data_IF_378045034134
#
_entry.id   IF_378045034134
#
_cell.length_a   1.000
_cell.length_b   1.000
_cell.length_c   1.000
_cell.angle_alpha   90.00
_cell.angle_beta   90.00
_cell.angle_gamma   90.00
#
_symmetry.space_group_name_H-M   'P 1'
#
loop_
_entity.id
_entity.type
_entity.pdbx_description
1 polymer ?
#
# COMPACT_ATOMS: atom_id res chain seq x y z
N UNK A 1 -9.03 8.25 -16.85
CA UNK A 1 -10.12 7.60 -16.85
C UNK A 1 -11.02 7.32 -15.99
N UNK A 2 -12.02 7.56 -15.64
CA UNK A 2 -13.06 7.84 -14.51
C UNK A 2 -13.79 6.22 -14.71
N UNK A 3 -13.23 5.59 -13.32
CA UNK A 3 -14.21 4.13 -12.94
C UNK A 3 -14.87 4.34 -11.50
N UNK A 4 -16.17 4.43 -11.59
CA UNK A 4 -17.39 4.39 -10.31
C UNK A 4 -17.47 3.45 -9.99
N UNK A 5 -17.05 2.81 -8.53
CA UNK A 5 -17.62 1.37 -7.99
C UNK A 5 -19.06 1.72 -7.41
N UNK A 6 -19.97 3.14 -8.24
CA UNK A 6 -21.56 2.60 -7.72
C UNK A 6 -22.26 2.53 -9.00
N UNK A 7 -21.76 2.47 -10.20
CA UNK A 7 -21.92 2.05 -11.91
C UNK A 7 -20.92 0.54 -12.14
N UNK A 8 -19.77 -0.03 -11.42
CA UNK A 8 -19.19 -1.04 -11.77
C UNK A 8 -19.24 -1.68 -10.66
N UNK A 9 -19.06 -3.37 -10.88
CA UNK A 9 -18.22 -3.85 -9.95
C UNK A 9 -16.65 -3.85 -9.48
N UNK A 10 -16.57 -4.24 -8.69
CA UNK A 10 -14.96 -4.17 -8.29
C UNK A 10 -14.43 -4.96 -9.11
N UNK A 11 -15.02 -6.05 -9.16
CA UNK A 11 -14.28 -6.95 -10.10
C UNK A 11 -14.10 -6.64 -11.50
N UNK A 12 -14.60 -5.95 -12.04
CA UNK A 12 -14.64 -5.25 -13.09
C UNK A 12 -13.76 -3.86 -13.34
N UNK A 13 -13.58 -3.46 -12.47
CA UNK A 13 -12.71 -2.05 -12.28
C UNK A 13 -11.46 -2.78 -11.97
N UNK A 14 -11.19 -4.15 -11.22
CA UNK A 14 -9.78 -4.64 -11.21
C UNK A 14 -9.18 -5.27 -12.60
N UNK A 15 -10.47 -5.89 -13.02
CA UNK A 15 -10.24 -6.41 -14.65
C UNK A 15 -9.45 -5.28 -14.92
N UNK A 16 -10.28 -3.96 -15.36
CA UNK A 16 -9.72 -3.11 -16.41
C UNK A 16 -8.50 -2.55 -15.88
N UNK A 17 -8.11 -2.45 -14.95
CA UNK A 17 -6.88 -1.73 -14.32
C UNK A 17 -5.35 -2.86 -14.38
N UNK A 18 -6.26 -4.38 -14.37
CA UNK A 18 -5.18 -5.48 -14.41
C UNK A 18 -4.52 -5.93 -16.01
N UNK A 19 -5.48 -5.13 -16.80
CA UNK A 19 -5.44 -5.24 -18.39
C UNK A 19 -5.19 -4.49 -18.66
N UNK A 20 -4.66 -3.35 -18.76
CA UNK A 20 -4.16 -2.28 -19.67
C UNK A 20 -3.73 -2.27 -20.49
N UNK A 21 -2.08 -3.08 -20.24
CA UNK A 21 -1.32 -3.56 -21.27
C UNK A 21 -0.65 -2.46 -21.59
N UNK A 22 0.37 -2.69 -22.42
CA UNK A 22 1.40 -1.67 -22.90
C UNK A 22 1.44 -0.84 -24.28
N UNK A 23 0.64 -1.14 -24.82
CA UNK A 23 0.16 -0.01 -26.45
C UNK A 23 -1.13 0.97 -25.77
N UNK A 24 -2.03 0.88 -24.85
CA UNK A 24 -2.64 1.53 -24.03
C UNK A 24 -2.42 3.75 -24.18
N UNK A 25 -2.74 4.25 -24.98
CA UNK A 25 -2.13 5.63 -24.74
C UNK A 25 -2.93 6.17 -23.09
N UNK A 26 -3.64 5.62 -22.54
CA UNK A 26 -4.17 6.00 -21.30
C UNK A 26 -3.92 5.48 -20.32
N UNK A 27 -3.24 6.03 -19.30
CA UNK A 27 -2.69 5.31 -18.04
C UNK A 27 -2.28 5.76 -16.88
N UNK A 28 -3.64 6.79 -16.98
CA UNK A 28 -4.12 7.44 -15.35
C UNK A 28 -5.81 7.59 -15.55
N UNK A 29 -6.31 6.67 -14.48
CA UNK A 29 -7.11 6.34 -14.10
C UNK A 29 -8.04 7.03 -12.20
N UNK A 30 -8.71 7.46 -12.42
CA UNK A 30 -9.65 7.43 -10.80
C UNK A 30 -10.73 6.60 -10.58
N UNK A 31 -10.59 6.15 -9.70
CA UNK A 31 -11.33 4.97 -8.52
C UNK A 31 -12.48 6.05 -7.96
N UNK A 32 -14.11 6.29 -8.66
CA UNK A 32 -14.42 7.11 -7.67
C UNK A 32 -15.50 6.27 -6.67
N UNK A 33 -15.94 6.65 -5.74
CA UNK A 33 -16.72 5.74 -4.53
C UNK A 33 -16.39 4.61 -4.02
N UNK A 34 -15.24 4.61 -3.42
CA UNK A 34 -14.62 3.05 -2.74
C UNK A 34 -15.79 2.64 -1.53
N UNK A 35 -15.58 3.60 -0.54
CA UNK A 35 -16.77 3.43 0.08
C UNK A 35 -16.07 2.33 1.46
N UNK A 36 -14.98 2.47 1.39
CA UNK A 36 -14.64 0.89 2.08
C UNK A 36 -14.39 -0.13 1.63
N UNK A 37 -14.64 -0.64 0.33
CA UNK A 37 -14.23 -2.04 -0.51
C UNK A 37 -12.79 -2.18 -0.35
N UNK A 38 -12.57 -3.74 -0.28
CA UNK A 38 -11.78 -4.57 0.20
C UNK A 38 -10.89 -4.71 -1.67
N UNK A 39 -9.82 -4.51 -1.14
CA UNK A 39 -8.69 -5.50 -2.67
C UNK A 39 -8.48 -4.78 -3.84
N UNK A 40 -9.06 -2.83 -3.59
CA UNK A 40 -9.14 -2.27 -4.98
C UNK A 40 -7.86 -1.79 -5.09
N UNK A 41 -7.43 -2.32 -6.40
CA UNK A 41 -6.13 -1.74 -7.12
C UNK A 41 -5.43 -3.31 -7.00
N UNK A 42 -5.84 -4.34 -6.79
CA UNK A 42 -5.12 -5.28 -6.24
C UNK A 42 -4.52 -5.84 -7.70
N UNK A 43 -3.54 -6.45 -7.03
CA UNK A 43 -2.70 -7.75 -8.40
C UNK A 43 -2.22 -6.72 -9.74
N UNK A 44 -2.24 -5.54 -9.85
CA UNK A 44 -1.78 -4.52 -10.89
C UNK A 44 -0.34 -5.03 -11.40
N UNK A 45 -0.14 -5.04 -12.63
CA UNK A 45 1.40 -5.40 -12.67
C UNK A 45 1.75 -4.05 -14.10
N UNK A 46 1.16 -2.85 -14.77
CA UNK A 46 1.48 -2.51 -15.55
C UNK A 46 1.78 -1.19 -14.87
N UNK A 47 2.55 -0.21 -15.66
CA UNK A 47 3.20 1.13 -15.26
C UNK A 47 2.05 2.03 -15.15
N UNK A 48 1.03 2.13 -14.61
CA UNK A 48 0.20 3.05 -14.52
C UNK A 48 -0.47 3.70 -13.26
N UNK A 49 -0.81 5.05 -13.28
CA UNK A 49 -1.30 6.33 -12.62
C UNK A 49 -2.89 5.85 -12.10
N UNK A 50 -2.95 5.66 -10.56
CA UNK A 50 -4.84 5.60 -10.08
C UNK A 50 -4.83 6.68 -8.92
N UNK A 51 -5.39 7.29 -8.89
CA UNK A 51 -5.75 8.26 -7.90
C UNK A 51 -7.36 7.55 -7.75
N UNK A 52 -7.27 7.52 -6.22
CA UNK A 52 -8.77 6.97 -5.50
C UNK A 52 -9.19 8.09 -4.53
N UNK A 53 -10.38 8.32 -5.06
CA UNK A 53 -11.20 9.26 -4.06
C UNK A 53 -12.06 8.68 -3.28
N UNK A 54 -11.42 8.28 -2.12
CA UNK A 54 -11.87 7.63 -0.92
C UNK A 54 -11.21 7.06 0.34
N UNK A 55 -11.80 6.58 1.23
CA UNK A 55 -11.30 5.48 2.08
C UNK A 55 -11.90 4.09 1.12
N UNK A 56 -10.24 3.25 1.85
CA UNK A 56 -10.71 1.99 1.12
C UNK A 56 -10.26 0.93 2.41
N UNK A 57 -11.18 -0.12 2.14
CA UNK A 57 -11.28 -1.67 2.68
C UNK A 57 -9.87 -1.96 2.81
N UNK A 58 -9.48 -3.36 3.63
CA UNK A 58 -8.51 -4.16 3.47
C UNK A 58 -7.95 -4.78 1.69
N UNK A 59 -6.69 -4.85 2.21
CA UNK A 59 -5.82 -5.19 0.35
C UNK A 59 -5.56 -4.52 -0.17
N UNK A 60 -5.79 -2.74 0.05
CA UNK A 60 -5.42 -1.83 -1.30
C UNK A 60 -3.97 -2.07 -1.88
N UNK A 61 -4.37 -1.71 -2.53
CA UNK A 61 -3.05 -1.46 -3.95
C UNK A 61 -2.55 -3.59 -3.21
N UNK A 62 -2.49 -4.22 -3.00
CA UNK A 62 -1.86 -5.32 -2.42
C UNK A 62 -1.27 -6.42 -3.73
N UNK A 63 0.04 -6.85 -3.77
CA UNK A 63 0.62 -7.46 -4.85
C UNK A 63 1.20 -6.66 -6.07
N UNK A 64 1.24 -5.45 -5.96
CA UNK A 64 1.28 -3.92 -6.92
C UNK A 64 2.56 -4.68 -7.49
N UNK A 65 2.72 -4.60 -8.58
CA UNK A 65 4.01 -4.84 -9.24
C UNK A 65 4.66 -3.33 -9.63
N UNK A 66 3.89 -3.04 -10.38
CA UNK A 66 4.60 -1.48 -11.24
C UNK A 66 3.59 -0.46 -10.93
N UNK A 67 2.59 -0.36 -10.77
CA UNK A 67 1.84 1.04 -10.70
C UNK A 67 1.95 2.00 -9.48
N UNK A 68 1.94 2.93 -9.44
CA UNK A 68 1.47 4.58 -8.81
C UNK A 68 -0.02 4.75 -8.37
N UNK A 69 -0.48 4.21 -7.31
CA UNK A 69 -1.57 4.04 -6.79
C UNK A 69 -1.62 5.65 -5.74
N UNK A 70 -2.46 6.45 -5.86
CA UNK A 70 -2.87 6.85 -4.37
C UNK A 70 -4.14 7.18 -4.21
N UNK A 71 -3.99 6.90 -2.46
CA UNK A 71 -5.73 7.27 -2.07
C UNK A 71 -5.77 8.10 -0.89
N UNK A 72 -7.18 8.98 -1.61
CA UNK A 72 -7.05 10.23 -0.93
C UNK A 72 -7.98 9.88 0.31
N UNK A 73 -7.88 9.22 1.07
CA UNK A 73 -8.50 8.85 2.19
C UNK A 73 -7.56 7.68 2.94
N UNK A 74 -8.75 7.13 4.28
CA UNK A 74 -7.38 6.35 5.24
C UNK A 74 -7.96 5.22 4.55
N UNK A 75 -6.87 3.67 4.77
CA UNK A 75 -6.77 2.42 3.77
C UNK A 75 -7.21 1.54 5.49
N UNK A 76 -7.62 0.51 5.13
CA UNK A 76 -8.16 -0.18 5.66
C UNK A 76 -6.69 -1.41 5.88
N UNK A 77 -7.13 -2.87 6.86
CA UNK A 77 -5.82 -3.51 6.83
C UNK A 77 -5.01 -4.08 5.58
N UNK A 78 -3.68 -4.27 5.61
CA UNK A 78 -3.09 -4.90 4.78
C UNK A 78 -3.07 -4.15 3.38
N UNK A 79 -2.68 -2.82 3.45
CA UNK A 79 -2.71 -1.97 2.22
C UNK A 79 -1.41 -2.36 1.75
N UNK A 80 -0.61 -2.50 0.27
CA UNK A 80 0.09 -2.88 -0.14
C UNK A 80 0.91 -3.95 0.00
N UNK A 81 0.13 -4.67 0.85
CA UNK A 81 0.77 -6.10 1.21
C UNK A 81 1.25 -6.70 -0.51
N UNK A 82 2.55 -7.72 0.07
CA UNK A 82 2.62 -8.81 -0.98
C UNK A 82 3.07 -7.23 -2.01
N UNK A 83 3.49 -6.07 -1.94
CA UNK A 83 4.10 -4.87 -2.94
C UNK A 83 5.30 -5.56 -3.69
N UNK A 84 5.58 -5.92 -4.82
CA UNK A 84 6.90 -6.13 -5.17
C UNK A 84 7.86 -4.78 -5.84
N UNK A 85 7.24 -3.71 -6.03
CA UNK A 85 7.86 -2.43 -6.97
C UNK A 85 6.19 -1.25 -7.21
N UNK A 86 6.64 -0.76 -7.68
CA UNK A 86 5.97 0.82 -7.90
C UNK A 86 6.24 1.50 -6.41
N UNK A 87 4.94 2.43 -6.60
CA UNK A 87 4.37 3.08 -5.37
C UNK A 87 3.07 3.35 -4.90
N UNK A 88 3.21 3.50 -3.45
CA UNK A 88 1.96 3.46 -2.55
C UNK A 88 2.14 4.81 -2.46
N UNK A 89 0.70 5.45 -2.20
CA UNK A 89 0.37 6.86 -1.35
C UNK A 89 -0.62 6.92 -0.35
N UNK A 90 -0.38 7.21 0.39
CA UNK A 90 -1.65 6.99 1.67
C UNK A 90 -1.83 8.36 2.32
N UNK A 91 -3.09 9.50 1.68
CA UNK A 91 -3.12 10.86 2.20
C UNK A 91 -3.96 11.15 3.79
N UNK A 92 -3.93 10.05 4.22
CA UNK A 92 -5.21 9.28 5.30
C UNK A 92 -3.69 8.51 6.72
N UNK A 93 -4.70 8.02 6.95
CA UNK A 93 -3.66 6.86 8.36
C UNK A 93 -4.03 5.54 6.97
N UNK A 94 -3.21 4.75 7.79
CA UNK A 94 -3.11 3.18 7.61
C UNK A 94 -3.13 2.22 8.58
N UNK A 95 -4.61 1.48 8.35
CA UNK A 95 -4.64 0.44 9.68
C UNK A 95 -3.68 -0.43 9.29
N UNK A 96 -3.45 -2.20 10.48
CA UNK A 96 -2.68 -2.61 10.47
C UNK A 96 -2.33 -3.07 9.49
N UNK A 97 -0.73 -3.91 9.41
CA UNK A 97 -0.43 -4.59 8.74
C UNK A 97 0.07 -3.94 7.16
N UNK A 98 0.63 -2.94 6.96
CA UNK A 98 0.74 -1.89 5.93
C UNK A 98 2.47 -2.40 5.42
N UNK A 99 1.74 -2.42 4.06
CA UNK A 99 3.19 -2.78 3.75
C UNK A 99 3.73 -4.39 4.15
N UNK A 100 2.97 -5.03 5.10
CA UNK A 100 3.16 -6.44 5.03
C UNK A 100 3.99 -7.35 3.97
N UNK A 101 4.94 -7.73 4.51
CA UNK A 101 5.67 -8.73 3.61
C UNK A 101 5.99 -8.00 2.11
N UNK A 102 5.86 -7.13 1.97
CA UNK A 102 6.86 -6.12 0.82
C UNK A 102 8.46 -6.43 0.87
N UNK A 103 7.99 -6.56 -1.11
CA UNK A 103 9.85 -7.10 -1.81
C UNK A 103 10.48 -5.65 -1.87
N UNK A 104 9.85 -5.05 -2.38
CA UNK A 104 10.61 -3.34 -2.75
C UNK A 104 9.11 -2.84 -3.38
N UNK A 105 9.39 -1.41 -3.95
CA UNK A 105 8.68 -0.66 -3.98
C UNK A 105 8.96 0.41 -2.76
N UNK A 106 8.02 1.29 -2.85
CA UNK A 106 7.53 2.42 -1.90
C UNK A 106 6.43 2.71 -1.11
N UNK A 107 5.85 2.31 0.15
CA UNK A 107 4.81 3.01 0.72
C UNK A 107 4.89 4.07 1.66
N UNK A 108 4.51 4.76 0.65
CA UNK A 108 4.78 6.31 1.85
C UNK A 108 2.84 6.35 2.53
N UNK A 109 2.99 7.08 4.06
CA UNK A 109 1.60 7.02 4.50
C UNK A 109 1.78 8.65 5.25
N UNK A 110 0.80 9.42 4.92
CA UNK A 110 0.99 10.95 5.33
C UNK A 110 0.34 11.09 6.72
N UNK A 111 -0.45 10.26 7.28
CA UNK A 111 -1.09 10.33 8.47
C UNK A 111 -0.12 9.03 9.08
N UNK A 112 -0.93 8.08 10.25
CA UNK A 112 -0.38 7.24 10.93
C UNK A 112 -0.60 5.72 10.52
N UNK A 113 0.45 4.97 10.95
CA UNK A 113 0.28 3.48 10.54
C UNK A 113 -0.03 2.72 12.04
N UNK A 114 -0.98 1.91 12.14
CA UNK A 114 -1.22 1.34 13.11
C UNK A 114 -0.04 -0.22 13.34
N UNK A 115 -0.71 -1.19 14.12
CA UNK A 115 0.74 -1.75 14.66
C UNK A 115 1.10 -2.99 13.57
N UNK A 116 2.00 -3.24 13.66
CA UNK A 116 2.93 -4.15 12.70
C UNK A 116 2.83 -3.67 11.31
N UNK A 117 3.10 -2.51 10.68
CA UNK A 117 3.47 -1.59 9.87
C UNK A 117 4.78 -2.13 9.49
N UNK A 118 4.64 -2.83 8.34
CA UNK A 118 6.09 -3.46 7.72
C UNK A 118 6.67 -4.59 8.43
N UNK A 119 5.97 -5.49 8.72
CA UNK A 119 5.83 -7.20 9.29
C UNK A 119 6.45 -7.84 8.08
N UNK A 120 7.40 -8.65 8.49
CA UNK A 120 8.30 -9.30 7.85
C UNK A 120 8.51 -8.68 6.28
N UNK A 121 9.07 -7.57 6.17
CA UNK A 121 9.35 -6.64 4.69
C UNK A 121 10.42 -7.53 4.47
N UNK A 122 10.58 -7.43 3.24
CA UNK A 122 11.63 -8.19 2.28
C UNK A 122 12.50 -7.57 1.63
N UNK A 123 12.19 -5.95 1.70
CA UNK A 123 12.90 -5.05 0.61
C UNK A 123 12.13 -3.77 0.39
N UNK A 124 11.09 -3.88 0.83
CA UNK A 124 9.63 -1.95 0.23
C UNK A 124 10.32 -1.56 1.28
N UNK A 125 10.22 -0.16 0.47
CA UNK A 125 10.48 1.35 1.36
C UNK A 125 9.03 1.61 2.13
N UNK A 126 8.97 2.17 3.06
CA UNK A 126 7.95 2.39 4.28
C UNK A 126 8.56 3.76 5.00
N UNK A 127 7.50 4.92 4.58
CA UNK A 127 7.77 6.01 5.16
C UNK A 127 6.63 6.66 5.96
N UNK A 128 6.52 6.80 6.93
CA UNK A 128 5.23 6.92 7.84
C UNK A 128 5.48 8.72 8.34
N UNK A 129 5.00 8.94 7.73
CA UNK A 129 5.11 10.86 8.19
C UNK A 129 4.35 11.15 9.78
N UNK A 130 3.20 10.14 10.52
CA UNK A 130 2.73 10.29 11.71
C UNK A 130 3.35 9.28 12.42
N UNK A 131 2.85 8.64 13.49
CA UNK A 131 3.82 7.39 14.53
C UNK A 131 3.30 6.24 13.65
N UNK A 132 3.79 5.40 14.62
CA UNK A 132 3.31 3.86 14.00
C UNK A 132 2.95 2.79 15.30
N UNK A 133 1.88 2.40 14.91
CA UNK A 133 1.94 1.06 16.29
C UNK A 133 2.68 0.06 16.66
N UNK A 134 2.39 -0.61 17.97
CA UNK A 134 3.64 -1.25 18.15
C UNK A 134 3.23 -2.75 17.33
N UNK A 135 4.80 -3.48 17.67
CA UNK A 135 5.34 -4.54 16.25
C UNK A 135 5.62 -4.27 15.38
N UNK A 136 5.52 -2.82 14.79
CA UNK A 136 6.47 -2.49 13.80
C UNK A 136 7.24 -2.62 13.46
N UNK A 137 7.84 -3.28 12.25
CA UNK A 137 9.19 -3.85 11.77
C UNK A 137 8.99 -5.37 12.39
N UNK A 138 8.05 -5.78 12.85
CA UNK A 138 8.33 -7.45 13.28
C UNK A 138 8.82 -8.17 12.45
N UNK A 139 9.94 -9.20 12.29
CA UNK A 139 10.62 -10.08 11.79
C UNK A 139 10.87 -9.87 10.17
N UNK A 140 11.58 -8.50 10.32
CA UNK A 140 11.46 -7.50 9.07
C UNK A 140 12.99 -8.53 8.93
N UNK A 141 12.99 -8.42 7.62
CA UNK A 141 14.35 -9.23 6.83
C UNK A 141 15.11 -8.44 6.04
N UNK A 142 14.73 -6.97 5.46
CA UNK A 142 14.89 -6.24 4.50
C UNK A 142 14.51 -4.90 4.35
N UNK A 143 14.82 -3.75 3.74
CA UNK A 143 14.25 -2.36 3.56
C UNK A 143 14.14 -1.69 4.45
N UNK A 144 13.74 -0.70 4.38
CA UNK A 144 13.80 0.51 5.26
C UNK A 144 12.25 0.75 5.84
N UNK A 145 12.32 1.30 6.88
CA UNK A 145 11.04 1.59 7.55
C UNK A 145 11.78 2.84 8.35
N UNK A 146 10.92 3.88 7.71
CA UNK A 146 11.33 5.80 8.12
C UNK A 146 10.05 6.20 8.79
N UNK A 147 10.35 6.29 10.12
CA UNK A 147 8.87 7.17 11.10
C UNK A 147 9.44 8.76 11.53
N UNK A 148 8.33 9.56 11.35
CA UNK A 148 8.45 10.69 11.96
C UNK A 148 7.70 10.96 12.83
N UNK A 149 6.87 10.39 13.74
CA UNK A 149 6.43 10.45 14.46
C UNK A 149 6.62 9.43 15.93
N UNK A 150 6.23 9.19 16.49
CA UNK A 150 6.69 8.05 17.53
C UNK A 150 5.89 6.71 17.32
N UNK A 151 7.09 5.81 17.92
CA UNK A 151 7.27 4.45 17.53
C UNK A 151 6.56 3.98 18.97
N UNK A 152 5.39 2.78 18.49
CA UNK A 152 5.32 1.98 19.89
C UNK A 152 5.82 0.91 20.57
N UNK A 153 5.96 0.41 21.41
CA UNK A 153 6.12 -1.05 21.86
C UNK A 153 6.73 -1.97 20.26
N UNK A 154 8.12 -2.65 21.01
CA UNK A 154 7.96 -3.42 20.38
C UNK A 154 8.55 -3.87 18.77
N UNK A 155 8.77 -2.08 18.53
CA UNK A 155 9.44 -1.90 17.19
C UNK A 155 10.54 -2.48 17.14
N UNK A 156 10.86 -3.04 15.40
CA UNK A 156 12.16 -3.72 15.48
C UNK A 156 12.01 -5.50 15.77
N UNK A 157 11.03 -5.46 16.92
CA UNK A 157 11.21 -7.04 17.53
C UNK A 157 11.37 -8.42 16.68
N UNK A 158 12.57 -9.12 16.86
CA UNK A 158 12.96 -10.44 16.15
C UNK A 158 13.38 -10.02 14.54
N UNK A 159 14.21 -9.01 14.39
CA UNK A 159 14.45 -8.75 12.87
C UNK A 159 15.37 -9.45 13.01
N UNK A 160 15.54 -10.25 11.43
CA UNK A 160 16.48 -11.61 11.06
C UNK A 160 17.68 -11.26 10.31
N UNK A 161 17.68 -9.82 10.19
CA UNK A 161 18.82 -9.62 9.36
C UNK A 161 19.94 -8.95 10.91
N UNK A 162 21.14 -9.43 10.33
CA UNK A 162 22.55 -9.08 11.36
C UNK A 162 22.67 -7.88 10.64
N UNK A 163 22.69 -6.18 10.48
CA UNK A 163 23.17 -5.43 9.72
C UNK A 163 24.11 -5.10 11.01
N UNK A 164 25.39 -5.48 10.55
CA UNK A 164 26.50 -5.60 11.39
C UNK A 164 26.82 -4.05 10.66
N UNK A 165 26.55 -2.76 11.29
CA UNK A 165 27.30 -1.09 11.23
C UNK A 165 28.53 -1.28 11.81
#
# INVERSE_FOLDING_TARGET
>A
MNLDLNKKRLREINQILQNVGREKNNRSFQVLNPQGQHAICAGLKDDIEISIKGHTGYYCAGMNQNASVTVHGNVGTGVAENMMSGKVIIKGNASQSAGATGHGGSLIIEGDASSRCGISMKGINIIVKGSVGHMSAFMAQKGNLIIFGDADADLGDSILSLIHM
#
